data_IF_305769401938
#
_entry.id   IF_305769401938
#
_cell.length_a   1.000
_cell.length_b   1.000
_cell.length_c   1.000
_cell.angle_alpha   90.00
_cell.angle_beta   90.00
_cell.angle_gamma   90.00
#
_symmetry.space_group_name_H-M   'P 1'
#
loop_
_entity.id
_entity.type
_entity.pdbx_description
1 polymer ?
#
# COMPACT_ATOMS: atom_id res chain seq x y z
N UNK A 1 -1.81 9.98 9.26
CA UNK A 1 -2.13 11.31 9.08
C UNK A 1 -2.49 12.07 8.47
N UNK A 2 -3.52 12.62 8.66
CA UNK A 2 -4.64 13.38 8.06
C UNK A 2 -4.21 15.09 7.99
N UNK A 3 -3.85 15.45 7.42
CA UNK A 3 -4.04 16.56 6.77
C UNK A 3 -4.66 17.97 6.06
N UNK A 4 -5.56 18.51 6.66
CA UNK A 4 -6.47 19.22 5.70
C UNK A 4 -5.70 20.45 5.26
N UNK A 5 -5.93 20.55 3.66
CA UNK A 5 -5.61 21.98 3.07
C UNK A 5 -6.26 23.03 3.26
N UNK A 6 -6.32 24.25 3.59
CA UNK A 6 -6.82 25.47 3.98
C UNK A 6 -5.99 26.28 2.62
N UNK A 7 -7.27 26.67 1.68
CA UNK A 7 -7.01 27.75 0.74
C UNK A 7 -7.36 29.39 1.53
N UNK A 8 -6.99 30.38 1.48
CA UNK A 8 -7.18 31.35 2.25
C UNK A 8 -7.60 32.40 1.29
N UNK A 9 -8.84 33.41 0.80
CA UNK A 9 -9.50 34.52 1.03
C UNK A 9 -10.50 34.95 1.32
N UNK A 10 -10.66 36.19 2.08
CA UNK A 10 -12.28 36.72 2.86
C UNK A 10 -12.85 36.30 3.70
N UNK A 11 -12.81 36.59 4.86
CA UNK A 11 -14.05 36.49 6.06
C UNK A 11 -14.98 36.10 5.75
N UNK A 12 -15.32 34.60 6.86
CA UNK A 12 -16.29 34.40 7.68
C UNK A 12 -16.01 33.49 8.58
N UNK A 13 -17.15 33.55 9.88
CA UNK A 13 -16.42 32.81 11.47
C UNK A 13 -15.81 31.59 10.90
N UNK A 14 -14.79 30.74 11.31
CA UNK A 14 -14.65 29.48 11.26
C UNK A 14 -15.48 29.06 12.25
N UNK A 15 -16.47 27.85 11.74
CA UNK A 15 -16.54 26.77 12.49
C UNK A 15 -15.39 25.71 12.18
N UNK A 16 -14.37 25.53 13.37
CA UNK A 16 -13.58 24.58 13.60
C UNK A 16 -14.79 23.22 13.92
N UNK A 17 -14.48 23.07 12.73
CA UNK A 17 -15.41 21.20 11.76
C UNK A 17 -14.17 20.70 13.10
N UNK A 18 -14.61 19.86 13.80
CA UNK A 18 -13.84 18.95 14.50
C UNK A 18 -13.29 17.71 13.96
N UNK A 19 -12.06 17.48 14.00
CA UNK A 19 -11.08 16.60 13.29
C UNK A 19 -11.95 14.90 13.51
N UNK A 20 -12.80 14.89 14.63
CA UNK A 20 -13.54 13.90 14.85
C UNK A 20 -14.46 12.97 13.69
N UNK A 21 -14.73 13.66 12.77
CA UNK A 21 -16.01 12.67 11.82
C UNK A 21 -14.81 12.50 10.45
N UNK A 22 -13.59 12.75 10.58
CA UNK A 22 -12.78 12.32 9.07
C UNK A 22 -12.21 11.22 9.86
N UNK A 23 -11.95 10.22 8.22
CA UNK A 23 -11.20 9.20 7.87
C UNK A 23 -10.18 9.20 8.62
N UNK A 24 -9.65 7.83 9.09
CA UNK A 24 -8.49 8.07 9.72
C UNK A 24 -7.17 6.66 8.99
N UNK A 25 -6.18 7.43 8.35
CA UNK A 25 -5.50 6.58 7.69
C UNK A 25 -4.18 5.91 8.65
N UNK A 26 -3.69 4.59 8.69
CA UNK A 26 -2.52 4.10 9.10
C UNK A 26 -1.90 2.60 8.01
N UNK A 27 -0.62 3.05 8.19
CA UNK A 27 0.36 2.03 7.24
C UNK A 27 1.44 1.81 7.87
N UNK A 28 1.79 1.56 9.23
CA UNK A 28 2.74 0.91 10.30
C UNK A 28 2.15 -0.19 10.16
N UNK A 29 2.83 -1.20 9.74
CA UNK A 29 2.36 -2.26 9.70
C UNK A 29 2.77 -3.45 8.69
N UNK A 30 2.94 -4.68 8.75
CA UNK A 30 3.99 -5.81 7.81
C UNK A 30 3.29 -5.17 5.89
N UNK A 31 4.24 -4.86 5.19
CA UNK A 31 3.93 -5.14 4.01
C UNK A 31 3.15 -3.63 3.71
N UNK A 32 2.66 -2.67 4.95
CA UNK A 32 2.12 -1.54 4.79
C UNK A 32 2.68 -0.38 3.99
N UNK A 33 1.72 -0.24 2.65
CA UNK A 33 2.37 1.67 2.14
C UNK A 33 1.12 2.55 1.62
N UNK A 34 1.22 3.51 2.93
CA UNK A 34 0.87 4.62 2.44
C UNK A 34 1.86 5.80 3.12
N UNK A 35 1.24 6.94 2.45
CA UNK A 35 2.58 7.87 2.74
C UNK A 35 1.82 9.13 3.62
N UNK A 36 0.96 9.81 2.91
CA UNK A 36 -0.56 10.72 3.48
C UNK A 36 -1.86 10.14 2.68
N UNK A 37 -2.44 10.82 3.24
CA UNK A 37 -3.73 10.97 2.62
C UNK A 37 -4.83 12.51 3.20
N UNK A 38 -4.76 13.20 2.13
CA UNK A 38 -5.16 14.78 1.84
C UNK A 38 -6.93 14.23 1.68
N UNK A 39 -7.80 15.08 3.14
CA UNK A 39 -9.23 15.15 2.55
C UNK A 39 -9.35 16.00 1.78
N UNK A 40 -9.95 16.15 0.69
CA UNK A 40 -10.59 17.29 -0.35
C UNK A 40 -11.78 17.22 -0.50
N UNK A 41 -12.04 17.28 0.34
CA UNK A 41 -14.33 17.51 0.74
C UNK A 41 -15.24 16.73 -0.05
N UNK A 42 -16.24 16.79 0.41
CA UNK A 42 -17.81 15.53 0.08
C UNK A 42 -17.14 13.93 0.02
N UNK A 43 -16.13 13.87 1.46
CA UNK A 43 -16.00 12.38 1.49
C UNK A 43 -14.43 11.71 0.35
N UNK A 44 -14.10 12.77 -0.26
CA UNK A 44 -12.81 12.49 -1.00
C UNK A 44 -11.50 12.64 0.05
N UNK A 45 -10.65 11.80 -0.65
CA UNK A 45 -9.06 11.99 -0.13
C UNK A 45 -7.73 11.48 -1.86
N UNK A 46 -7.19 12.00 -1.07
CA UNK A 46 -5.83 11.70 -2.66
C UNK A 46 -4.96 11.36 -1.05
N UNK A 47 -4.22 10.23 -1.49
CA UNK A 47 -3.68 9.31 -0.86
C UNK A 47 -2.16 9.50 -1.93
N UNK A 48 -1.44 9.39 -1.41
CA UNK A 48 -0.28 9.36 -1.83
C UNK A 48 1.16 8.03 -0.93
N UNK A 49 1.11 7.56 -2.51
CA UNK A 49 1.77 6.05 -1.83
C UNK A 49 3.79 6.82 -1.49
N UNK A 50 4.26 5.86 -0.84
CA UNK A 50 5.72 5.66 -0.59
C UNK A 50 6.35 5.27 -1.68
N UNK A 51 7.55 5.87 -2.76
CA UNK A 51 8.37 4.76 -3.29
C UNK A 51 9.01 3.69 -2.85
N UNK A 52 9.20 2.37 -3.62
CA UNK A 52 9.85 1.59 -3.36
C UNK A 52 11.46 2.26 -2.90
N UNK A 53 11.40 1.15 -1.75
CA UNK A 53 12.92 1.45 -1.19
C UNK A 53 14.12 1.38 -2.44
N UNK A 54 15.17 2.78 -2.63
CA UNK A 54 16.04 2.73 -3.39
C UNK A 54 15.71 3.09 -4.65
N UNK A 55 14.51 3.60 -5.12
CA UNK A 55 13.92 4.12 -6.18
C UNK A 55 13.50 5.78 -5.87
N UNK A 56 13.41 6.38 -6.41
CA UNK A 56 12.99 7.63 -6.53
C UNK A 56 11.55 7.96 -6.75
N UNK A 57 11.06 7.05 -7.47
CA UNK A 57 9.28 7.48 -8.24
C UNK A 57 8.84 5.49 -8.35
N UNK A 58 9.41 4.86 -8.14
CA UNK A 58 8.47 3.71 -8.37
C UNK A 58 7.74 3.09 -7.37
N UNK A 59 6.01 3.41 -7.59
CA UNK A 59 5.04 2.91 -6.83
C UNK A 59 3.82 2.15 -7.75
N UNK A 60 3.85 1.36 -6.82
CA UNK A 60 2.76 0.50 -7.26
C UNK A 60 2.24 -0.23 -6.37
N UNK A 61 2.57 -0.60 -5.27
CA UNK A 61 2.04 -1.35 -4.51
C UNK A 61 1.25 -0.24 -3.18
N UNK A 62 -0.17 -0.56 -3.13
CA UNK A 62 -0.97 -0.26 -1.96
C UNK A 62 -0.68 -1.02 -0.99
N UNK A 63 -1.03 -0.82 -0.13
CA UNK A 63 -1.82 -1.39 1.68
C UNK A 63 -1.52 -0.92 2.58
N UNK A 64 -2.90 -0.16 3.16
CA UNK A 64 -3.17 0.73 4.33
C UNK A 64 -4.71 0.43 4.71
N UNK A 65 -4.71 0.97 6.04
CA UNK A 65 -5.66 0.74 7.26
C UNK A 65 -6.29 1.56 7.27
N UNK A 66 -7.73 1.92 7.13
CA UNK A 66 -8.76 2.70 7.34
C UNK A 66 -9.36 2.70 8.51
N UNK A 67 -9.84 3.58 9.85
CA UNK A 67 -10.40 3.28 10.88
C UNK A 67 -11.70 4.75 11.27
N UNK A 68 -12.56 4.90 11.50
CA UNK A 68 -13.26 5.72 12.16
C UNK A 68 -14.58 5.82 10.78
N UNK A 69 -14.75 4.64 10.47
CA UNK A 69 -15.68 3.84 8.80
C UNK A 69 -16.94 4.83 9.28
N UNK A 70 -17.77 5.29 8.17
CA UNK A 70 -19.08 6.25 8.53
C UNK A 70 -19.99 5.34 7.19
N UNK A 71 -21.23 4.96 7.73
CA UNK A 71 -22.37 4.45 6.62
C UNK A 71 -23.05 5.71 5.98
N UNK A 72 -23.56 5.01 5.07
CA UNK A 72 -24.38 5.70 4.47
C UNK A 72 -23.82 7.25 3.61
N UNK A 73 -22.16 6.71 2.97
CA UNK A 73 -21.43 7.81 2.61
C UNK A 73 -20.70 6.42 1.36
N UNK A 74 -20.97 7.73 0.27
CA UNK A 74 -19.60 7.70 -0.89
C UNK A 74 -18.22 7.90 -0.28
N UNK A 75 -17.81 7.31 -0.69
CA UNK A 75 -16.41 7.95 -0.30
C UNK A 75 -15.45 7.78 -1.97
N UNK A 76 -14.55 8.42 -2.40
CA UNK A 76 -13.41 8.78 -3.42
C UNK A 76 -12.21 8.43 -2.73
N UNK A 77 -11.48 7.66 -3.10
CA UNK A 77 -10.35 7.62 -2.74
C UNK A 77 -9.28 7.88 -4.24
N UNK A 78 -8.29 8.38 -4.15
CA UNK A 78 -7.44 8.68 -5.34
C UNK A 78 -6.03 8.67 -5.16
N UNK A 79 -5.37 7.86 -5.69
CA UNK A 79 -3.99 7.60 -5.32
C UNK A 79 -3.45 8.33 -6.25
N UNK A 80 -2.66 9.26 -6.36
CA UNK A 80 -2.35 10.10 -6.88
C UNK A 80 -0.84 10.06 -7.86
N UNK A 81 -0.19 9.36 -7.72
CA UNK A 81 1.34 9.51 -7.44
C UNK A 81 1.99 8.11 -7.97
N UNK A 82 1.16 6.94 -8.95
CA UNK A 82 1.63 6.04 -9.72
C UNK A 82 2.51 6.14 -10.63
N UNK A 83 3.43 5.30 -10.45
CA UNK A 83 4.58 5.30 -11.56
C UNK A 83 4.23 4.96 -13.61
N UNK A 84 3.54 4.03 -13.26
CA UNK A 84 3.28 3.47 -14.35
C UNK A 84 2.17 3.75 -15.43
N UNK A 85 2.27 3.82 -16.61
CA UNK A 85 1.34 4.49 -17.97
C UNK A 85 -0.13 3.61 -17.32
N UNK A 86 0.75 2.48 -17.54
CA UNK A 86 -0.50 1.33 -17.60
C UNK A 86 -0.90 0.05 -16.58
N UNK A 87 -2.07 0.03 -16.33
CA UNK A 87 -2.38 -0.71 -15.02
C UNK A 87 -4.03 -1.25 -15.33
N UNK A 88 -3.73 -2.12 -14.72
CA UNK A 88 -5.03 -3.56 -15.49
C UNK A 88 -6.43 -2.97 -14.76
N UNK A 89 -6.33 -1.85 -13.19
CA UNK A 89 -7.64 -0.98 -13.23
C UNK A 89 -8.08 -0.32 -14.24
N UNK A 90 -7.29 -0.01 -15.44
CA UNK A 90 -8.00 0.46 -16.84
C UNK A 90 -8.83 -0.66 -17.53
N UNK A 91 -8.68 -2.02 -17.03
CA UNK A 91 -9.33 -3.29 -17.58
C UNK A 91 -9.93 -4.16 -16.76
N UNK A 92 -10.74 -3.40 -15.73
CA UNK A 92 -11.57 -4.01 -14.68
C UNK A 92 -11.58 -4.91 -13.41
N UNK A 93 -10.07 -4.66 -13.29
CA UNK A 93 -9.59 -4.86 -11.57
C UNK A 93 -10.01 -3.67 -10.51
N UNK A 94 -10.24 -4.36 -9.80
CA UNK A 94 -10.96 -3.93 -8.82
C UNK A 94 -10.02 -3.62 -7.17
N UNK A 95 -10.48 -2.37 -6.57
CA UNK A 95 -9.20 -2.72 -5.08
C UNK A 95 -9.57 -3.97 -4.63
N UNK A 96 -8.91 -4.63 -3.82
CA UNK A 96 -9.28 -5.00 -2.34
C UNK A 96 -9.64 -4.53 -1.52
N UNK A 97 -11.03 -5.20 -0.60
CA UNK A 97 -10.86 -4.53 1.02
C UNK A 97 -11.21 -5.64 2.09
N UNK A 98 -11.11 -5.25 2.64
CA UNK A 98 -11.28 -6.77 4.05
C UNK A 98 -11.27 -5.33 5.34
N UNK A 99 -12.79 -6.15 5.93
CA UNK A 99 -13.53 -5.31 6.67
C UNK A 99 -13.38 -6.43 8.39
N UNK A 100 -12.50 -5.91 9.16
CA UNK A 100 -13.02 -6.55 10.12
C UNK A 100 -14.29 -7.13 11.12
N UNK A 101 -15.13 -5.87 10.83
CA UNK A 101 -16.55 -6.07 11.54
C UNK A 101 -17.36 -7.70 10.14
N UNK A 102 -17.12 -7.28 8.87
CA UNK A 102 -17.51 -8.23 8.04
C UNK A 102 -16.67 -9.75 8.78
N UNK A 103 -15.43 -9.71 8.72
CA UNK A 103 -14.93 -10.98 8.82
C UNK A 103 -15.82 -11.49 10.26
N UNK A 104 -16.10 -10.72 11.43
CA UNK A 104 -16.25 -10.85 12.71
C UNK A 104 -17.77 -11.51 12.81
N UNK A 105 -18.50 -10.98 12.07
CA UNK A 105 -19.88 -11.52 12.05
C UNK A 105 -20.17 -12.15 11.02
N UNK A 106 -19.45 -12.04 9.53
CA UNK A 106 -20.17 -12.55 8.55
C UNK A 106 -19.06 -13.64 8.12
N UNK A 107 -18.17 -13.67 8.21
CA UNK A 107 -16.59 -14.27 8.07
C UNK A 107 -16.36 -14.21 6.46
N UNK A 108 -16.85 -13.04 6.20
CA UNK A 108 -16.35 -12.42 4.75
C UNK A 108 -14.96 -11.90 5.06
N UNK A 109 -13.84 -12.14 3.84
CA UNK A 109 -12.82 -12.10 4.07
C UNK A 109 -12.15 -10.98 2.94
N UNK A 110 -11.22 -10.71 2.60
CA UNK A 110 -10.80 -9.90 1.58
C UNK A 110 -11.88 -10.32 0.14
N UNK A 111 -12.31 -9.01 -0.45
CA UNK A 111 -13.32 -9.41 -1.53
C UNK A 111 -12.76 -8.00 -2.31
N UNK A 112 -12.72 -7.92 -3.41
CA UNK A 112 -13.35 -6.83 -4.39
C UNK A 112 -13.76 -5.55 -4.55
N UNK A 113 -13.59 -4.55 -4.50
CA UNK A 113 -15.05 -3.74 -4.27
C UNK A 113 -14.70 -2.41 -5.44
N UNK A 114 -15.59 -1.41 -5.13
CA UNK A 114 -15.56 0.35 -5.80
C UNK A 114 -16.07 -0.11 -7.28
N UNK A 115 -16.94 1.51 -7.88
CA UNK A 115 -17.44 1.31 -8.49
C UNK A 115 -15.97 2.70 -9.10
N UNK A 116 -16.85 3.36 -10.51
CA UNK A 116 -15.94 4.12 -10.93
C UNK A 116 -14.90 4.10 -11.70
N UNK A 117 -13.93 3.29 -11.50
CA UNK A 117 -12.59 3.20 -11.46
C UNK A 117 -12.28 3.55 -12.77
N UNK A 118 -11.27 4.46 -12.46
CA UNK A 118 -10.70 4.79 -13.45
C UNK A 118 -9.16 4.87 -13.27
N UNK A 119 -8.04 5.02 -14.21
CA UNK A 119 -6.64 5.10 -14.09
C UNK A 119 -6.48 6.33 -15.26
N UNK A 120 -5.78 7.51 -14.72
CA UNK A 120 -5.69 8.16 -15.73
C UNK A 120 -4.19 8.64 -15.36
N UNK A 121 -3.51 9.95 -16.64
CA UNK A 121 -2.21 10.35 -15.82
C UNK A 121 -2.57 11.87 -14.67
N UNK A 122 -1.86 11.96 -14.37
CA UNK A 122 -1.97 12.64 -12.33
C UNK A 122 -1.74 14.32 -13.24
N UNK A 123 -2.29 15.08 -13.50
CA UNK A 123 -2.35 16.65 -13.82
C UNK A 123 -1.90 17.55 -12.27
N UNK A 124 -0.92 17.64 -12.23
CA UNK A 124 -0.31 18.57 -11.17
C UNK A 124 -0.01 20.17 -11.93
N UNK A 125 -0.78 21.13 -11.72
CA UNK A 125 -0.82 21.97 -12.11
C UNK A 125 0.55 22.25 -12.31
N UNK A 126 0.55 23.23 -13.68
CA UNK A 126 1.79 24.03 -13.94
C UNK A 126 2.27 25.02 -13.28
N UNK A 127 1.37 25.39 -12.56
CA UNK A 127 1.32 26.92 -11.41
C UNK A 127 1.57 26.76 -9.92
N UNK A 128 1.97 25.65 -9.34
CA UNK A 128 2.29 25.29 -8.01
C UNK A 128 3.96 25.12 -7.76
N UNK A 129 4.82 26.32 -8.06
CA UNK A 129 5.53 26.95 -7.15
C UNK A 129 5.30 27.82 -6.02
N UNK A 130 4.34 27.45 -5.14
CA UNK A 130 4.65 28.31 -3.85
C UNK A 130 3.67 27.23 -2.77
N UNK A 131 4.97 28.03 -1.75
CA UNK A 131 4.63 27.72 -0.36
C UNK A 131 4.18 26.06 0.39
N UNK A 132 5.24 24.72 0.66
CA UNK A 132 4.96 23.70 1.16
C UNK A 132 6.65 24.19 2.12
N UNK A 133 6.86 25.18 3.10
CA UNK A 133 7.85 24.80 4.08
C UNK A 133 6.84 24.54 5.38
N UNK A 134 7.35 23.24 5.08
CA UNK A 134 7.72 21.95 6.66
C UNK A 134 8.04 21.04 6.84
N UNK A 135 9.09 21.78 7.81
CA UNK A 135 10.51 20.97 7.78
C UNK A 135 10.78 19.78 7.84
N UNK A 136 10.20 19.08 7.49
CA UNK A 136 10.94 17.32 6.47
C UNK A 136 12.30 17.82 5.21
N UNK A 137 12.95 17.25 5.68
CA UNK A 137 14.53 17.85 5.09
C UNK A 137 14.33 16.57 3.68
N UNK A 138 13.53 16.46 3.01
CA UNK A 138 13.33 16.39 1.22
C UNK A 138 13.68 17.53 0.83
N UNK A 139 14.90 18.03 0.39
CA UNK A 139 15.07 19.64 -0.37
C UNK A 139 14.85 19.28 -1.66
N UNK A 140 13.98 20.01 -2.34
CA UNK A 140 13.86 20.59 -3.42
C UNK A 140 15.68 21.30 -3.72
N UNK A 141 16.70 21.05 -4.26
CA UNK A 141 17.83 21.78 -4.01
C UNK A 141 17.58 22.83 -4.66
N UNK A 142 17.17 23.85 -3.85
CA UNK A 142 17.93 25.04 -4.36
C UNK A 142 19.14 25.95 -3.99
N UNK A 143 20.20 25.04 -4.71
CA UNK A 143 21.39 25.65 -4.34
C UNK A 143 22.43 24.47 -5.14
N UNK A 144 22.71 24.61 -6.24
CA UNK A 144 23.90 23.92 -7.39
C UNK A 144 24.10 25.35 -8.53
N UNK A 145 24.83 26.33 -8.22
CA UNK A 145 25.61 26.86 -9.42
C UNK A 145 25.21 26.18 -10.58
N UNK A 146 24.80 27.36 -11.62
CA UNK A 146 24.83 27.44 -12.99
C UNK A 146 24.98 25.73 -13.63
N UNK A 147 24.80 24.83 -13.61
CA UNK A 147 24.85 23.72 -14.60
C UNK A 147 24.29 23.84 -15.68
N UNK A 148 24.77 24.00 -16.93
CA UNK A 148 24.30 24.45 -18.77
C UNK A 148 22.84 22.78 -19.12
N UNK A 149 23.22 22.07 -17.85
CA UNK A 149 22.59 20.05 -18.59
C UNK A 149 21.95 19.44 -17.79
N UNK A 150 20.88 20.37 -17.02
CA UNK A 150 20.04 20.11 -16.35
C UNK A 150 18.60 19.96 -16.97
N UNK A 151 18.43 18.96 -17.70
CA UNK A 151 17.88 17.88 -18.59
C UNK A 151 15.65 17.80 -17.00
N UNK A 152 15.91 19.25 -16.99
CA UNK A 152 14.53 18.77 -16.24
C UNK A 152 13.45 17.05 -16.44
N UNK A 153 13.23 16.49 -15.65
CA UNK A 153 12.74 15.35 -15.46
C UNK A 153 11.03 15.37 -15.69
N UNK A 154 9.94 16.14 -16.05
CA UNK A 154 8.84 16.03 -15.97
C UNK A 154 8.56 14.80 -15.24
N UNK A 155 8.54 14.30 -14.51
CA UNK A 155 8.06 13.02 -13.35
C UNK A 155 7.02 12.94 -13.96
N UNK A 156 6.45 12.02 -14.99
CA UNK A 156 4.85 11.51 -15.23
C UNK A 156 4.44 10.79 -13.85
N UNK A 157 3.31 11.11 -13.68
CA UNK A 157 2.55 10.37 -12.47
C UNK A 157 1.37 10.18 -13.17
N UNK A 158 0.60 9.06 -12.18
CA UNK A 158 -0.63 8.61 -12.81
C UNK A 158 -1.30 8.44 -11.30
N UNK A 159 -2.72 8.88 -11.73
CA UNK A 159 -3.58 8.58 -10.69
C UNK A 159 -4.87 7.29 -10.84
N UNK A 160 -5.12 6.21 -10.20
CA UNK A 160 -6.21 6.11 -9.67
C UNK A 160 -7.11 6.44 -8.87
N UNK A 161 -8.38 6.40 -9.13
CA UNK A 161 -9.41 6.78 -8.06
C UNK A 161 -10.70 5.73 -8.42
N UNK A 162 -11.46 4.79 -7.19
CA UNK A 162 -12.43 4.56 -7.62
C UNK A 162 -13.27 5.11 -6.19
N UNK A 163 -14.57 4.91 -6.32
CA UNK A 163 -15.89 5.37 -4.97
C UNK A 163 -16.08 3.92 -4.38
N UNK A 164 -16.88 3.78 -3.75
CA UNK A 164 -17.30 3.04 -2.85
C UNK A 164 -18.00 3.46 -1.28
N UNK A 165 -18.35 2.24 0.00
CA UNK A 165 -19.16 2.61 0.44
C UNK A 165 -18.43 1.91 1.79
N UNK A 166 -18.46 2.11 2.91
CA UNK A 166 -17.93 1.32 3.79
C UNK A 166 -19.36 0.47 4.38
N UNK A 167 -19.68 -1.09 4.63
CA UNK A 167 -20.70 -1.70 5.12
C UNK A 167 -20.78 -1.40 6.78
N UNK A 168 -19.69 -1.57 7.26
CA UNK A 168 -20.21 -0.75 8.77
C UNK A 168 -19.80 0.67 9.02
N UNK A 169 -20.13 1.45 10.53
CA UNK A 169 -19.61 2.22 10.95
C UNK A 169 -18.37 1.95 12.34
N UNK A 170 -17.94 2.68 12.43
CA UNK A 170 -16.54 2.66 13.83
C UNK A 170 -16.06 1.29 13.28
N UNK A 171 -15.56 0.63 12.29
CA UNK A 171 -15.24 -0.38 11.51
C UNK A 171 -13.56 0.16 11.36
N UNK A 172 -12.69 -1.10 11.00
CA UNK A 172 -11.48 -1.05 10.77
C UNK A 172 -11.45 -1.93 9.14
N UNK A 173 -11.05 -1.38 8.39
CA UNK A 173 -10.78 -1.78 7.33
C UNK A 173 -9.62 -1.58 6.99
N UNK A 174 -8.87 -2.34 5.52
CA UNK A 174 -7.91 -2.59 4.60
C UNK A 174 -8.54 -2.47 3.51
N UNK A 175 -7.34 -1.60 2.98
CA UNK A 175 -7.50 -1.68 1.46
C UNK A 175 -5.70 -2.33 0.63
N UNK A 176 -5.92 -3.24 -0.31
CA UNK A 176 -5.04 -2.99 -0.60
C UNK A 176 -4.94 -3.86 -2.23
N UNK A 177 -3.90 -3.54 -3.56
CA UNK A 177 -4.23 -4.19 -5.15
C UNK A 177 -3.93 -5.39 -5.13
N UNK A 178 -3.29 -6.28 -4.32
CA UNK A 178 -3.73 -7.55 -4.01
C UNK A 178 -3.53 -8.18 -2.47
N UNK A 179 -3.73 -9.40 -2.66
CA UNK A 179 -3.97 -9.87 -1.67
C UNK A 179 -2.73 -9.96 -1.15
N UNK A 180 -2.43 -9.68 0.24
CA UNK A 180 -1.09 -9.52 1.23
C UNK A 180 -0.75 -10.33 1.65
N UNK A 181 0.00 -11.21 1.48
CA UNK A 181 0.98 -12.41 1.88
C UNK A 181 2.18 -11.65 2.86
N UNK A 182 2.21 -11.46 4.23
CA UNK A 182 3.03 -11.22 4.71
C UNK A 182 4.20 -12.10 5.51
N UNK A 183 5.32 -11.05 5.99
CA UNK A 183 6.48 -12.21 6.74
C UNK A 183 6.19 -12.74 7.69
N UNK A 184 5.38 -12.50 8.42
CA UNK A 184 4.71 -13.66 10.15
C UNK A 184 3.56 -14.71 9.48
N UNK A 185 2.99 -14.26 8.44
CA UNK A 185 1.84 -15.43 7.71
C UNK A 185 2.73 -16.19 7.06
N UNK A 186 3.90 -15.94 6.13
CA UNK A 186 5.06 -16.82 5.49
C UNK A 186 5.61 -17.54 6.40
N UNK A 187 6.46 -16.84 7.64
CA UNK A 187 6.79 -17.75 9.47
C UNK A 187 5.87 -18.94 9.62
N UNK A 188 4.54 -18.82 9.53
CA UNK A 188 3.78 -19.19 10.51
C UNK A 188 3.02 -20.69 9.81
N UNK A 189 3.48 -20.59 8.45
CA UNK A 189 3.27 -21.44 7.24
C UNK A 189 4.58 -22.68 7.33
N UNK A 190 5.17 -21.74 7.60
CA UNK A 190 6.70 -22.55 7.21
C UNK A 190 6.62 -23.45 8.66
N UNK A 191 6.35 -22.73 9.73
CA UNK A 191 6.44 -23.59 10.96
C UNK A 191 5.68 -24.48 11.32
N UNK A 192 4.56 -24.79 10.86
CA UNK A 192 3.26 -25.32 10.28
C UNK A 192 3.91 -26.75 9.67
N UNK A 193 4.74 -26.70 8.70
CA UNK A 193 5.49 -27.51 7.72
C UNK A 193 6.43 -28.10 8.64
N UNK A 194 7.34 -27.45 9.39
CA UNK A 194 8.60 -27.80 10.18
C UNK A 194 7.90 -28.87 11.38
N UNK A 195 6.33 -28.70 11.52
CA UNK A 195 5.92 -29.71 12.94
C UNK A 195 4.97 -30.49 12.60
N UNK A 196 5.14 -30.59 11.03
CA UNK A 196 4.24 -31.57 10.74
C UNK A 196 5.09 -32.88 10.26
N UNK A 197 4.83 -34.22 11.23
CA UNK A 197 5.66 -35.26 10.95
C UNK A 197 5.43 -35.50 10.00
N UNK A 198 4.75 -35.50 9.38
CA UNK A 198 4.33 -36.20 7.75
C UNK A 198 5.05 -35.36 6.83
N UNK A 199 4.58 -34.86 6.83
CA UNK A 199 5.23 -33.39 6.06
C UNK A 199 6.98 -33.10 6.40
N UNK A 200 7.53 -33.34 7.48
CA UNK A 200 9.51 -33.54 7.15
C UNK A 200 9.89 -35.09 6.88
N UNK A 201 9.31 -35.75 6.76
CA UNK A 201 9.42 -37.03 5.79
C UNK A 201 10.11 -36.52 4.62
N UNK A 202 9.13 -36.08 4.12
CA UNK A 202 9.83 -35.59 2.36
C UNK A 202 10.42 -33.95 2.27
N UNK A 203 10.15 -33.11 3.20
CA UNK A 203 10.44 -31.46 2.66
C UNK A 203 10.99 -31.14 4.46
N UNK A 204 12.47 -30.62 3.77
CA UNK A 204 13.33 -30.32 4.77
C UNK A 204 13.52 -28.46 4.66
N UNK A 205 13.68 -27.75 5.49
CA UNK A 205 13.80 -26.80 5.57
C UNK A 205 14.97 -26.02 6.09
N UNK A 206 15.32 -25.02 5.21
CA UNK A 206 17.05 -24.75 6.20
C UNK A 206 16.87 -23.09 5.88
N UNK A 207 17.85 -22.22 5.84
CA UNK A 207 18.11 -20.90 5.65
C UNK A 207 19.12 -21.49 4.84
N UNK A 208 18.61 -20.23 3.37
CA UNK A 208 20.00 -20.14 2.77
C UNK A 208 20.57 -18.87 2.57
N UNK A 209 19.96 -17.81 3.14
CA UNK A 209 20.80 -16.48 3.29
C UNK A 209 19.98 -15.76 3.66
N UNK A 210 20.37 -14.74 4.49
CA UNK A 210 19.65 -13.50 4.77
C UNK A 210 19.47 -12.38 3.74
N UNK A 211 18.51 -11.62 3.31
CA UNK A 211 18.28 -10.48 2.99
C UNK A 211 19.22 -8.88 3.36
N UNK A 212 18.88 -8.04 2.57
CA UNK A 212 19.45 -6.67 3.26
C UNK A 212 18.96 -6.08 4.26
N UNK A 213 17.88 -6.75 4.73
CA UNK A 213 17.58 -6.26 6.15
C UNK A 213 17.88 -6.95 7.31
N UNK A 214 18.56 -8.34 6.89
CA UNK A 214 18.56 -9.30 8.09
C UNK A 214 17.43 -10.62 8.08
N UNK A 215 16.09 -10.26 7.24
CA UNK A 215 15.26 -11.40 7.37
C UNK A 215 16.38 -12.24 6.69
N UNK A 216 16.07 -13.73 7.44
CA UNK A 216 15.79 -14.98 6.77
C UNK A 216 15.59 -15.53 5.65
N UNK A 217 15.89 -15.63 4.54
CA UNK A 217 15.13 -16.32 3.19
C UNK A 217 15.56 -17.85 3.68
N UNK A 218 13.99 -18.44 3.67
CA UNK A 218 13.90 -20.35 3.32
C UNK A 218 13.86 -20.98 2.21
N UNK A 219 14.92 -21.71 2.64
CA UNK A 219 15.07 -22.91 1.17
C UNK A 219 14.34 -23.63 1.46
N UNK A 220 13.29 -24.63 0.96
CA UNK A 220 12.40 -25.47 1.00
C UNK A 220 13.05 -27.10 -0.33
N UNK A 221 13.70 -28.04 0.14
CA UNK A 221 14.07 -29.13 -0.10
C UNK A 221 13.14 -30.21 -0.10
N UNK A 222 12.17 -30.52 -0.86
CA UNK A 222 10.95 -31.49 -1.65
C UNK A 222 11.85 -32.72 -1.77
N UNK A 223 11.80 -33.81 -1.74
CA UNK A 223 12.48 -35.48 -1.73
C UNK A 223 12.31 -36.37 -1.44
N UNK A 224 12.96 -37.36 -1.95
CA UNK A 224 12.03 -38.73 -1.48
C UNK A 224 12.82 -38.86 0.28
N UNK A 225 11.89 -39.82 1.29
CA UNK A 225 12.00 -39.50 2.89
C UNK A 225 13.69 -40.54 2.66
N UNK A 226 14.81 -39.93 3.65
CA UNK A 226 16.31 -40.19 3.61
C UNK A 226 16.07 -41.77 3.97
N UNK A 227 15.29 -42.56 4.57
CA UNK A 227 15.10 -43.83 4.39
C UNK A 227 14.80 -44.82 3.11
N UNK A 228 14.55 -44.23 1.74
CA UNK A 228 14.42 -44.73 1.00
C UNK A 228 15.73 -44.33 -0.17
N UNK A 229 16.49 -43.51 0.47
CA UNK A 229 17.90 -42.93 -0.66
C UNK A 229 18.75 -43.89 -0.93
N UNK A 230 19.09 -44.24 -2.15
CA UNK A 230 19.96 -45.18 -2.29
C UNK A 230 21.30 -44.20 -1.89
N UNK A 231 22.42 -44.68 -1.50
CA UNK A 231 24.01 -43.78 -0.90
C UNK A 231 24.45 -42.76 -1.96
N UNK A 232 23.93 -42.43 -3.01
CA UNK A 232 24.67 -42.02 -4.20
C UNK A 232 23.72 -41.18 -5.10
N UNK A 233 22.65 -40.53 -4.28
CA UNK A 233 21.61 -39.71 -5.14
C UNK A 233 21.67 -38.07 -4.58
N UNK A 234 23.23 -37.29 -4.89
CA UNK A 234 22.69 -35.96 -4.67
C UNK A 234 22.50 -34.87 -6.03
N UNK A 235 21.19 -34.98 -6.18
CA UNK A 235 20.61 -34.33 -7.15
C UNK A 235 21.51 -32.67 -7.30
N UNK A 236 22.56 -32.59 -8.17
CA UNK A 236 23.46 -31.31 -8.64
C UNK A 236 22.00 -30.59 -8.89
N UNK A 237 22.63 -28.94 -8.32
CA UNK A 237 22.02 -28.06 -9.42
C UNK A 237 23.23 -27.86 -10.26
#
# INVERSE_FOLDING_TARGET
FVKSKQHTFASQKQAFHSNANLLQFESRFESGNLRKAIYTGQNDYELFLRSDLFTKKYTQWFYFRVSNTQVEKRYRFTIVNFYKATSLFSSGMRPLMYSEEAARRSKVGWHRIGDDIQYYRTKWGDDTESEINDGDQFSYSKSAKRDRNSKYSNDIYYSLTWTFEFPYSQDVVYFACCYPYTYSQLRDYLNSLERNPKIRQFCQQQVLCETLAGNKVPILTITEPAADRPNNAKVGF
#
